data_IF_798102285306
#
_entry.id   IF_798102285306
#
_cell.length_a   1.000
_cell.length_b   1.000
_cell.length_c   1.000
_cell.angle_alpha   90.00
_cell.angle_beta   90.00
_cell.angle_gamma   90.00
#
_symmetry.space_group_name_H-M   'P 1'
#
loop_
_entity.id
_entity.type
_entity.pdbx_description
1 polymer ?
#
# COMPACT_ATOMS: atom_id res chain seq x y z
N UNK A 1 29.44 -21.35 -0.33
CA UNK A 1 30.24 -20.39 -0.80
C UNK A 1 30.63 -21.55 -2.64
N UNK A 2 29.92 -22.64 -2.44
CA UNK A 2 29.87 -23.41 -4.08
C UNK A 2 29.05 -22.55 -5.02
N UNK A 3 28.57 -21.77 -5.19
CA UNK A 3 27.65 -20.75 -5.76
C UNK A 3 28.59 -19.65 -6.62
N UNK A 4 28.99 -18.94 -6.12
CA UNK A 4 29.81 -17.98 -6.40
C UNK A 4 30.49 -17.49 -8.50
N UNK A 5 30.88 -18.92 -8.37
CA UNK A 5 31.34 -18.47 -10.14
C UNK A 5 30.18 -18.93 -10.69
N UNK A 6 29.59 -19.84 -10.41
CA UNK A 6 27.84 -20.30 -11.35
C UNK A 6 27.13 -18.68 -11.07
N UNK A 7 27.18 -17.89 -10.12
CA UNK A 7 26.29 -16.98 -10.22
C UNK A 7 27.13 -15.52 -10.88
N UNK A 8 28.30 -15.43 -10.95
CA UNK A 8 29.42 -14.78 -12.15
C UNK A 8 29.01 -15.26 -13.23
N UNK A 9 29.25 -16.21 -13.42
CA UNK A 9 28.97 -16.37 -14.98
C UNK A 9 27.36 -16.14 -15.68
N UNK A 10 26.69 -16.68 -14.52
CA UNK A 10 25.00 -15.79 -15.30
C UNK A 10 24.96 -14.63 -15.13
N UNK A 11 25.54 -14.02 -14.28
CA UNK A 11 25.61 -12.19 -14.28
C UNK A 11 25.76 -11.62 -15.88
N UNK A 12 27.20 -12.47 -15.92
CA UNK A 12 27.68 -12.07 -17.25
C UNK A 12 27.16 -12.47 -18.34
N UNK A 13 26.89 -13.58 -18.88
CA UNK A 13 25.56 -14.27 -19.84
C UNK A 13 24.43 -13.49 -19.96
N UNK A 14 23.96 -12.93 -18.67
CA UNK A 14 22.37 -11.82 -18.57
C UNK A 14 22.91 -10.52 -19.12
N UNK A 15 24.31 -9.96 -18.86
CA UNK A 15 24.55 -8.74 -19.07
C UNK A 15 25.17 -8.43 -20.26
N UNK A 16 25.56 -9.35 -21.17
CA UNK A 16 25.30 -9.39 -22.98
C UNK A 16 24.09 -9.43 -23.40
N UNK A 17 23.17 -10.46 -22.92
CA UNK A 17 22.24 -10.12 -23.58
C UNK A 17 21.65 -8.75 -23.98
N UNK A 18 21.20 -8.39 -22.41
CA UNK A 18 20.66 -6.73 -22.19
C UNK A 18 21.61 -6.06 -22.93
N UNK A 19 22.95 -6.06 -23.04
CA UNK A 19 23.81 -5.37 -24.28
C UNK A 19 23.64 -5.55 -25.55
N UNK A 20 23.08 -6.37 -25.86
CA UNK A 20 22.65 -7.15 -27.26
C UNK A 20 21.21 -5.44 -27.52
N UNK A 21 20.82 -5.58 -26.35
CA UNK A 21 19.59 -4.57 -26.83
C UNK A 21 19.49 -3.19 -25.96
N UNK A 22 21.13 -2.50 -25.88
CA UNK A 22 21.38 -1.14 -25.89
C UNK A 22 20.92 -1.04 -24.12
N UNK A 23 21.14 -1.62 -23.49
CA UNK A 23 21.18 -1.75 -22.20
C UNK A 23 22.59 -2.20 -21.31
N UNK A 24 23.22 -1.43 -20.45
CA UNK A 24 24.08 -0.98 -19.59
C UNK A 24 23.79 -1.55 -18.03
N UNK A 25 23.70 -2.77 -18.23
CA UNK A 25 23.59 -3.21 -16.76
C UNK A 25 24.25 -2.96 -15.75
N UNK A 26 25.39 -2.46 -15.53
CA UNK A 26 26.25 -1.97 -14.69
C UNK A 26 25.44 -0.35 -14.43
N UNK A 27 25.47 0.13 -15.33
CA UNK A 27 24.76 1.76 -15.16
C UNK A 27 23.47 1.70 -14.56
N UNK A 28 22.58 0.57 -14.92
CA UNK A 28 21.36 0.20 -14.60
C UNK A 28 21.48 0.00 -12.88
N UNK A 29 22.32 -0.38 -12.83
CA UNK A 29 22.08 -1.64 -11.47
C UNK A 29 22.61 -0.02 -10.26
N UNK A 30 23.39 0.47 -11.03
CA UNK A 30 24.22 1.75 -10.03
C UNK A 30 23.47 2.83 -10.12
N UNK A 31 21.99 3.24 -11.09
CA UNK A 31 20.93 3.98 -10.93
C UNK A 31 20.04 3.48 -9.78
N UNK A 32 20.07 2.16 -10.01
CA UNK A 32 18.69 1.74 -9.55
C UNK A 32 19.43 1.71 -7.29
N UNK A 33 20.30 2.15 -7.42
CA UNK A 33 20.84 1.96 -5.63
C UNK A 33 20.35 3.23 -5.45
N UNK A 34 19.97 3.62 -6.19
CA UNK A 34 19.42 5.80 -5.31
C UNK A 34 17.91 5.72 -5.56
N UNK A 35 17.22 4.76 -6.19
CA UNK A 35 15.59 4.11 -6.32
C UNK A 35 15.43 3.48 -4.74
N UNK A 36 14.65 3.75 -4.23
CA UNK A 36 13.79 3.50 -3.08
C UNK A 36 13.10 2.39 -3.22
N UNK A 37 12.80 1.42 -3.18
CA UNK A 37 11.35 0.40 -3.67
C UNK A 37 10.66 0.27 -2.13
N UNK A 38 9.24 0.81 -2.06
CA UNK A 38 8.43 0.09 -1.09
C UNK A 38 7.76 -1.23 -1.53
N UNK A 39 7.99 -1.50 -0.16
CA UNK A 39 7.52 -3.23 0.12
C UNK A 39 6.19 -3.03 1.01
N UNK A 40 5.23 -3.88 0.02
CA UNK A 40 3.63 -3.67 0.80
C UNK A 40 3.85 -4.62 1.96
N UNK A 41 3.34 -4.02 3.20
CA UNK A 41 2.76 -5.14 3.79
C UNK A 41 2.20 -5.87 4.09
N UNK A 42 1.24 -6.60 3.05
CA UNK A 42 -0.20 -7.23 3.14
C UNK A 42 0.18 -8.89 3.02
N UNK A 43 1.84 -9.28 2.65
CA UNK A 43 2.11 -10.38 2.24
C UNK A 43 2.42 -11.14 3.53
N UNK A 44 3.03 -10.47 4.09
CA UNK A 44 3.30 -10.87 6.08
C UNK A 44 1.68 -11.84 6.22
N UNK A 45 0.90 -11.37 6.21
CA UNK A 45 -0.77 -11.56 6.92
C UNK A 45 -1.59 -11.88 5.67
N UNK A 46 -1.50 -12.19 4.58
CA UNK A 46 -2.54 -12.24 3.58
C UNK A 46 -3.55 -11.68 3.45
N UNK A 47 -3.27 -10.28 3.66
CA UNK A 47 -3.83 -9.08 3.78
C UNK A 47 -5.04 -9.01 4.71
N UNK A 48 -5.35 -9.55 5.81
CA UNK A 48 -5.78 -9.54 7.34
C UNK A 48 -5.72 -7.64 7.51
N UNK A 49 -4.76 -7.47 7.96
CA UNK A 49 -4.60 -5.93 8.93
C UNK A 49 -5.63 -6.53 10.21
N UNK A 50 -5.55 -5.43 10.98
CA UNK A 50 -5.71 -5.57 12.44
C UNK A 50 -7.01 -4.51 12.97
N UNK A 51 -7.67 -4.27 12.26
CA UNK A 51 -8.90 -3.91 12.41
C UNK A 51 -9.63 -4.48 13.17
N UNK A 52 -10.12 -5.92 12.46
CA UNK A 52 -10.78 -6.56 12.52
C UNK A 52 -10.44 -8.33 12.28
N UNK A 53 -9.74 -8.80 13.31
CA UNK A 53 -8.91 -10.09 13.57
C UNK A 53 -9.82 -11.06 13.17
N UNK A 54 -11.18 -10.91 13.36
CA UNK A 54 -11.94 -12.06 13.66
C UNK A 54 -13.01 -12.01 11.88
N UNK A 55 -12.98 -11.13 11.16
CA UNK A 55 -13.49 -10.44 10.02
C UNK A 55 -13.27 -11.57 9.30
N UNK A 56 -14.30 -11.64 8.00
CA UNK A 56 -13.70 -12.23 6.69
C UNK A 56 -13.35 -11.32 6.14
N UNK A 57 -12.21 -12.17 5.05
CA UNK A 57 -11.79 -10.63 4.23
C UNK A 57 -12.62 -11.26 2.94
N UNK A 58 -13.31 -10.12 2.16
CA UNK A 58 -13.92 -10.16 1.26
C UNK A 58 -13.82 -8.56 0.34
N UNK A 59 -13.36 -9.03 -0.98
CA UNK A 59 -13.34 -8.38 -2.10
C UNK A 59 -11.74 -7.87 -2.45
N UNK A 60 -10.92 -8.35 -1.59
CA UNK A 60 -9.57 -8.52 -1.86
C UNK A 60 -8.86 -9.45 -2.59
N UNK A 61 -7.23 -9.22 -2.68
CA UNK A 61 -6.87 -10.23 -3.24
C UNK A 61 -6.39 -10.80 -2.42
N UNK A 62 -6.40 -12.28 -1.98
CA UNK A 62 -5.83 -12.84 -0.96
C UNK A 62 -4.95 -13.98 -2.22
N UNK A 63 -3.49 -13.71 -1.59
CA UNK A 63 -3.00 -14.43 -2.24
C UNK A 63 -2.72 -15.82 -2.51
N UNK A 64 -2.76 -16.43 -1.38
CA UNK A 64 -2.17 -17.24 -0.41
C UNK A 64 -3.23 -18.28 0.03
N UNK A 65 -4.25 -17.45 1.03
CA UNK A 65 -4.98 -17.95 1.99
C UNK A 65 -4.60 -18.06 3.17
N UNK A 66 -4.92 -18.80 3.96
CA UNK A 66 -4.45 -19.25 5.25
C UNK A 66 -3.09 -20.32 5.53
N UNK A 67 -1.83 -19.63 4.92
CA UNK A 67 -0.10 -20.42 5.34
C UNK A 67 0.04 -20.21 6.67
N UNK A 68 0.62 -21.83 7.10
CA UNK A 68 1.39 -22.04 7.54
C UNK A 68 2.72 -20.87 8.23
N UNK A 69 2.74 -20.08 9.24
CA UNK A 69 3.66 -18.59 9.59
C UNK A 69 2.86 -17.54 9.07
N UNK A 70 1.89 -17.55 8.93
CA UNK A 70 1.22 -15.83 8.29
C UNK A 70 1.12 -15.27 9.97
N UNK A 71 2.10 -14.03 9.46
CA UNK A 71 1.64 -12.74 10.84
C UNK A 71 0.44 -12.84 10.77
N UNK A 72 0.70 -12.87 12.61
CA UNK A 72 -0.77 -12.62 13.56
C UNK A 72 -1.31 -11.19 14.30
N UNK A 73 -0.15 -10.70 13.98
CA UNK A 73 0.02 -9.35 14.85
C UNK A 73 0.91 -8.28 14.58
N UNK A 74 1.63 -7.12 14.84
CA UNK A 74 1.66 -6.33 14.06
C UNK A 74 3.44 -6.44 14.38
N UNK A 75 4.15 -7.03 15.57
CA UNK A 75 5.31 -7.41 15.90
C UNK A 75 6.09 -8.43 14.64
N UNK A 76 5.09 -9.46 14.73
CA UNK A 76 5.08 -10.95 13.41
C UNK A 76 5.44 -10.52 11.91
N UNK A 77 4.49 -9.12 11.70
CA UNK A 77 5.05 -8.17 10.46
C UNK A 77 6.07 -7.76 10.73
N UNK A 78 6.36 -6.88 11.66
CA UNK A 78 7.69 -5.96 11.55
C UNK A 78 8.79 -6.65 11.19
N UNK A 79 8.74 -7.77 12.18
CA UNK A 79 9.73 -9.34 12.07
C UNK A 79 9.98 -9.96 10.79
N UNK A 80 8.83 -10.22 9.95
CA UNK A 80 8.92 -10.55 8.44
C UNK A 80 9.21 -9.20 7.38
N UNK A 81 8.50 -8.34 7.68
CA UNK A 81 9.63 -7.20 6.83
C UNK A 81 10.99 -6.78 7.74
N UNK A 82 11.59 -6.87 8.48
CA UNK A 82 13.13 -6.71 8.58
C UNK A 82 13.74 -7.84 8.20
N UNK A 83 12.85 -9.00 8.00
CA UNK A 83 13.75 -10.50 7.49
C UNK A 83 13.72 -10.05 5.88
N UNK A 84 12.76 -9.51 4.98
CA UNK A 84 12.62 -9.37 3.67
C UNK A 84 13.73 -8.12 3.69
N UNK A 85 13.88 -7.12 4.29
CA UNK A 85 14.73 -5.88 4.18
C UNK A 85 16.50 -6.31 4.25
N UNK A 86 16.68 -7.72 4.96
CA UNK A 86 17.82 -8.46 5.50
C UNK A 86 18.14 -9.50 3.99
N UNK A 87 17.07 -9.21 3.15
CA UNK A 87 17.72 -10.49 1.75
C UNK A 87 18.11 -9.12 0.43
N UNK A 88 17.07 -8.08 0.37
CA UNK A 88 16.98 -7.58 -0.66
C UNK A 88 18.25 -6.07 -0.15
N UNK A 89 19.11 -6.06 -1.67
CA UNK A 89 19.69 -4.86 -1.60
C UNK A 89 19.15 -3.57 -1.90
N UNK A 90 19.48 -2.48 -1.75
CA UNK A 90 19.22 -1.43 -2.06
C UNK A 90 18.44 -0.97 -0.75
N UNK A 91 17.65 0.87 -0.69
CA UNK A 91 16.91 1.01 -0.06
C UNK A 91 15.13 1.12 0.08
N UNK A 92 14.92 0.93 1.26
CA UNK A 92 13.43 -0.11 1.63
C UNK A 92 12.73 1.04 1.71
N UNK A 93 11.23 0.87 1.50
CA UNK A 93 10.08 2.00 2.55
C UNK A 93 9.60 0.64 2.49
N UNK A 94 8.26 0.65 3.21
CA UNK A 94 7.18 -0.36 3.52
C UNK A 94 5.75 0.75 3.95
N UNK A 95 5.25 0.04 2.52
CA UNK A 95 4.13 -0.04 2.24
C UNK A 95 2.64 -0.04 2.85
N UNK A 96 2.20 0.65 3.69
CA UNK A 96 1.48 0.20 4.88
C UNK A 96 -0.15 0.37 4.52
N UNK A 97 -0.79 -0.27 4.77
CA UNK A 97 -2.64 -0.06 4.16
C UNK A 97 -3.09 0.46 5.80
N UNK A 98 -4.06 1.15 5.78
CA UNK A 98 -4.68 1.54 7.09
C UNK A 98 -5.28 0.56 7.55
N UNK A 99 -5.80 -0.49 7.53
CA UNK A 99 -6.43 -1.63 7.81
C UNK A 99 -4.47 -2.45 9.26
N UNK A 100 -3.84 -2.21 8.78
CA UNK A 100 -2.51 -2.13 10.05
C UNK A 100 -2.45 -0.99 10.96
N UNK A 101 -3.44 -0.51 10.57
CA UNK A 101 -2.95 0.85 12.33
C UNK A 101 -3.00 -0.18 14.04
N UNK A 102 -2.26 0.36 14.75
CA UNK A 102 -2.28 0.04 16.09
C UNK A 102 -3.25 0.71 17.03
N UNK A 103 -4.43 -0.59 16.78
CA UNK A 103 -5.70 -0.37 17.18
C UNK A 103 -5.34 -0.42 18.88
N UNK A 104 -4.80 -1.21 19.50
CA UNK A 104 -4.94 -1.12 20.56
C UNK A 104 -5.46 -2.56 21.30
N UNK A 105 -6.29 -3.33 20.23
CA UNK A 105 -7.70 -4.34 20.43
C UNK A 105 -8.98 -3.40 20.17
N UNK A 106 -9.00 -2.06 20.31
CA UNK A 106 -10.25 -1.53 20.32
C UNK A 106 -11.27 -1.31 18.55
N UNK A 107 -12.49 -1.46 18.25
CA UNK A 107 -12.52 -1.37 17.20
C UNK A 107 -12.69 0.30 16.60
N UNK A 108 -11.85 0.59 15.81
CA UNK A 108 -12.15 1.65 14.79
C UNK A 108 -12.84 1.53 13.26
N UNK A 109 -13.38 1.97 13.02
CA UNK A 109 -14.00 1.95 12.25
C UNK A 109 -13.10 3.23 10.88
N UNK A 110 -13.28 2.63 9.57
CA UNK A 110 -12.15 3.37 8.42
C UNK A 110 -12.48 4.81 8.24
N UNK A 111 -13.26 5.34 8.40
CA UNK A 111 -13.82 6.80 8.55
C UNK A 111 -13.55 7.71 10.42
N UNK A 112 -13.03 7.20 11.07
CA UNK A 112 -12.72 7.18 12.09
C UNK A 112 -10.90 7.09 12.63
N UNK A 113 -10.29 6.38 11.44
CA UNK A 113 -8.69 6.36 11.70
C UNK A 113 -7.96 7.55 12.31
N UNK A 114 -6.78 7.82 12.31
CA UNK A 114 -5.80 8.85 12.64
C UNK A 114 -4.40 8.54 12.73
N UNK A 115 -4.01 9.31 12.55
CA UNK A 115 -2.52 9.21 12.73
C UNK A 115 -2.01 8.74 13.74
N UNK A 116 -2.45 8.66 15.05
CA UNK A 116 -1.83 8.23 16.40
C UNK A 116 -1.98 7.13 16.50
N UNK A 117 -3.08 5.95 15.79
CA UNK A 117 -2.71 4.66 15.31
C UNK A 117 -1.45 3.96 13.99
N UNK A 118 -0.84 4.86 13.91
CA UNK A 118 0.25 4.72 13.13
C UNK A 118 1.73 5.18 13.95
N UNK A 119 1.49 5.50 15.39
CA UNK A 119 2.87 6.12 15.54
C UNK A 119 4.04 5.34 15.85
N UNK A 120 3.28 4.16 16.35
CA UNK A 120 4.78 2.91 16.79
C UNK A 120 4.80 2.42 15.81
N UNK A 121 4.43 2.43 13.99
CA UNK A 121 4.74 2.12 12.89
C UNK A 121 5.71 2.99 12.69
N UNK A 122 5.73 4.52 12.85
CA UNK A 122 6.96 5.67 12.60
C UNK A 122 7.65 5.72 13.70
N UNK A 123 7.53 5.15 14.76
CA UNK A 123 8.66 5.10 15.58
C UNK A 123 9.58 3.27 15.10
N UNK A 124 8.85 2.31 14.75
CA UNK A 124 9.35 1.70 14.93
C UNK A 124 10.32 1.51 13.04
N UNK A 125 9.82 1.95 12.28
CA UNK A 125 10.83 2.67 10.72
C UNK A 125 11.53 3.48 10.93
N UNK A 126 11.33 4.37 11.76
CA UNK A 126 12.81 4.84 11.94
C UNK A 126 14.05 4.35 12.76
N UNK A 127 13.85 3.77 13.77
CA UNK A 127 14.43 3.00 14.29
C UNK A 127 15.60 1.69 13.79
N UNK A 128 14.62 1.44 12.76
CA UNK A 128 15.46 0.41 11.18
C UNK A 128 15.59 1.26 10.38
N UNK A 129 15.59 2.18 10.32
CA UNK A 129 16.12 3.33 9.15
C UNK A 129 15.43 2.84 7.57
N UNK A 130 14.24 2.68 8.01
CA UNK A 130 13.01 2.94 6.82
C UNK A 130 12.29 4.00 6.84
N UNK A 131 11.21 3.87 6.07
CA UNK A 131 10.06 5.14 5.72
C UNK A 131 8.92 4.77 5.26
N UNK A 132 7.61 5.37 5.11
CA UNK A 132 6.71 4.81 5.32
C UNK A 132 6.28 4.97 3.92
N UNK A 133 5.33 4.42 2.52
CA UNK A 133 4.34 4.66 2.22
C UNK A 133 2.90 4.11 3.09
N UNK A 134 1.62 4.92 2.31
CA UNK A 134 0.48 4.28 2.91
C UNK A 134 -0.63 4.35 1.93
N UNK A 135 -1.87 3.42 1.64
CA UNK A 135 -2.95 2.99 1.15
C UNK A 135 -3.89 3.23 1.97
N UNK A 136 -5.21 3.69 1.07
CA UNK A 136 -6.35 3.55 1.82
C UNK A 136 -6.73 2.25 1.28
N UNK A 137 -8.04 2.02 2.05
CA UNK A 137 -8.00 0.12 1.85
C UNK A 137 -9.48 0.15 1.82
N UNK A 138 -10.46 -0.31 0.39
CA UNK A 138 -11.53 0.30 0.18
C UNK A 138 -12.11 -1.58 -0.05
N UNK A 139 -11.71 -2.58 0.34
CA UNK A 139 -12.33 -4.39 0.69
C UNK A 139 -12.50 -4.52 1.91
N UNK A 140 -13.00 -6.01 2.24
CA UNK A 140 -13.17 -6.38 3.19
C UNK A 140 -13.97 -5.47 4.50
N UNK A 141 -14.82 -4.62 3.96
CA UNK A 141 -15.61 -4.04 4.76
C UNK A 141 -17.52 -3.85 4.76
N UNK A 142 -18.25 -3.80 5.42
CA UNK A 142 -19.70 -4.05 5.04
C UNK A 142 -20.35 -2.98 4.08
N UNK A 143 -19.11 -1.73 4.30
CA UNK A 143 -19.68 -1.25 2.96
C UNK A 143 -19.33 -1.11 2.11
N UNK A 144 -18.06 -2.27 1.91
CA UNK A 144 -17.17 -2.37 0.14
C UNK A 144 -18.28 -3.43 -0.04
N UNK A 145 -18.58 -2.33 -1.45
CA UNK A 145 -19.50 -3.64 -2.77
C UNK A 145 -18.72 -3.60 -4.12
N UNK A 146 -19.65 -3.49 -5.08
CA UNK A 146 -19.36 -3.29 -6.55
C UNK A 146 -18.08 -1.73 -6.30
N UNK A 147 -19.06 -0.71 -5.73
CA UNK A 147 -18.96 0.47 -5.85
C UNK A 147 -18.62 1.03 -4.67
N UNK A 148 -17.35 2.08 -4.37
CA UNK A 148 -17.35 2.74 -3.39
C UNK A 148 -17.51 4.19 -3.70
N UNK A 149 -16.41 5.05 -4.23
CA UNK A 149 -16.52 6.34 -4.17
C UNK A 149 -17.45 6.69 -5.45
N UNK A 150 -18.00 6.10 -6.10
CA UNK A 150 -18.74 5.85 -7.34
C UNK A 150 -19.81 4.83 -7.03
N UNK A 151 -20.35 5.18 -5.54
CA UNK A 151 -21.71 4.54 -4.97
C UNK A 151 -22.61 5.55 -5.00
N UNK A 152 -23.74 4.93 -5.69
CA UNK A 152 -25.38 5.62 -5.92
C UNK A 152 -25.68 6.12 -4.99
N UNK A 153 -25.61 5.87 -3.77
CA UNK A 153 -26.04 5.76 -2.14
C UNK A 153 -24.93 6.78 -1.71
N UNK A 154 -25.70 7.75 -1.15
CA UNK A 154 -24.84 9.36 -0.49
C UNK A 154 -23.97 8.80 0.91
N UNK A 155 -24.70 8.19 1.33
CA UNK A 155 -24.07 8.01 3.14
C UNK A 155 -22.94 6.68 2.96
N UNK A 156 -22.79 5.80 1.76
CA UNK A 156 -21.91 4.64 1.55
C UNK A 156 -20.64 6.08 0.85
N UNK A 157 -21.14 6.67 -0.20
CA UNK A 157 -19.87 7.46 -1.00
C UNK A 157 -18.82 8.65 0.17
N UNK A 158 -19.90 9.16 1.27
CA UNK A 158 -19.77 9.98 2.30
C UNK A 158 -18.06 9.25 3.16
N UNK A 159 -18.94 8.31 3.64
CA UNK A 159 -17.99 7.02 4.42
C UNK A 159 -16.68 6.65 3.64
N UNK A 160 -16.28 6.34 2.56
CA UNK A 160 -15.80 5.98 1.49
C UNK A 160 -14.44 7.61 1.37
N UNK A 161 -15.11 8.26 1.32
CA UNK A 161 -14.76 9.77 0.82
C UNK A 161 -13.82 10.63 2.32
N UNK A 162 -14.39 10.15 3.04
CA UNK A 162 -13.79 10.69 4.44
C UNK A 162 -12.85 9.69 5.18
N UNK A 163 -12.98 8.10 4.67
CA UNK A 163 -11.84 7.44 4.68
C UNK A 163 -10.96 7.66 4.27
N UNK A 164 -10.63 8.40 2.77
CA UNK A 164 -9.35 8.44 1.59
C UNK A 164 -9.08 10.18 2.31
N UNK A 165 -9.96 10.55 2.82
CA UNK A 165 -9.19 12.12 3.30
C UNK A 165 -8.51 11.99 4.45
N UNK A 166 -9.16 10.87 5.74
CA UNK A 166 -7.95 10.48 6.90
C UNK A 166 -6.72 9.71 6.32
N UNK A 167 -7.18 9.15 5.46
CA UNK A 167 -5.39 8.32 4.52
C UNK A 167 -4.83 9.10 4.20
N UNK A 168 -5.08 10.30 3.60
CA UNK A 168 -4.32 11.63 3.32
C UNK A 168 -3.97 12.07 4.37
N UNK A 169 -4.47 12.53 5.27
CA UNK A 169 -3.95 13.29 6.70
C UNK A 169 -2.63 12.45 7.39
N UNK A 170 -2.91 11.15 7.12
CA UNK A 170 -2.32 10.29 8.18
C UNK A 170 -0.94 9.84 7.17
N UNK A 171 -0.79 9.64 6.02
CA UNK A 171 0.27 10.23 5.13
C UNK A 171 0.89 11.58 5.39
N UNK A 172 0.48 12.36 5.29
CA UNK A 172 0.85 13.88 5.58
C UNK A 172 1.65 14.01 6.98
N UNK A 173 1.13 13.37 8.13
CA UNK A 173 1.93 13.17 9.18
C UNK A 173 3.09 12.26 9.09
N UNK A 174 2.62 10.82 8.54
CA UNK A 174 4.30 10.22 8.01
C UNK A 174 5.09 10.97 7.38
N UNK A 175 4.92 11.75 6.28
CA UNK A 175 6.22 11.95 6.04
C UNK A 175 6.82 13.20 6.39
N UNK A 176 6.08 13.84 7.22
CA UNK A 176 6.05 14.99 8.34
C UNK A 176 7.46 14.74 9.40
N UNK A 177 6.86 13.30 9.73
CA UNK A 177 7.99 12.80 11.10
C UNK A 177 8.77 12.10 10.48
N UNK A 178 9.03 11.23 9.04
CA UNK A 178 10.50 10.63 8.54
C UNK A 178 10.97 11.63 7.63
N UNK A 179 10.52 13.16 7.44
CA UNK A 179 11.34 13.72 6.63
C UNK A 179 11.44 14.08 5.52
N UNK A 180 10.49 13.24 4.85
CA UNK A 180 10.88 12.95 3.57
C UNK A 180 8.91 12.79 2.70
N UNK A 181 8.91 13.03 1.41
CA UNK A 181 7.14 12.95 1.29
C UNK A 181 6.90 11.27 1.67
N UNK A 182 5.71 11.25 2.00
CA UNK A 182 4.95 9.39 1.99
C UNK A 182 3.73 9.42 0.96
N UNK A 183 3.97 8.29 0.16
CA UNK A 183 3.56 8.33 -0.91
C UNK A 183 2.21 7.73 -0.66
N UNK A 184 1.19 8.60 -0.72
CA UNK A 184 -0.06 7.70 -0.23
C UNK A 184 -0.98 7.10 -1.51
N UNK A 185 -1.25 6.05 -1.80
CA UNK A 185 -1.74 5.84 -3.17
C UNK A 185 -3.24 5.06 -2.64
N UNK A 186 -4.02 5.69 -3.38
CA UNK A 186 -5.57 5.51 -3.18
C UNK A 186 -6.08 4.92 -4.37
N UNK A 187 -6.01 3.26 -3.98
CA UNK A 187 -6.42 2.32 -5.11
C UNK A 187 -7.87 2.66 -5.11
N UNK A 188 -8.58 2.66 -6.54
CA UNK A 188 -9.47 2.77 -6.93
C UNK A 188 -10.41 1.34 -6.97
N UNK A 189 -10.97 1.30 -5.97
CA UNK A 189 -11.93 -0.13 -5.87
C UNK A 189 -12.76 0.01 -6.99
N UNK A 190 -13.64 1.34 -7.29
CA UNK A 190 -14.85 1.11 -7.98
C UNK A 190 -14.43 0.81 -9.57
N UNK A 191 -15.68 -0.12 -10.15
CA UNK A 191 -15.27 -0.94 -11.46
C UNK A 191 -16.23 -2.20 -11.22
N UNK A 192 -16.15 -2.39 -12.86
CA UNK A 192 -17.13 -3.57 -13.06
C UNK A 192 -16.61 -4.22 -14.38
N UNK A 193 -16.35 -5.67 -14.19
CA UNK A 193 -15.44 -6.28 -15.16
C UNK A 193 -16.84 -6.21 -16.75
N UNK A 194 -18.16 -5.81 -16.24
CA UNK A 194 -19.30 -5.71 -17.63
C UNK A 194 -18.77 -4.09 -17.82
N UNK A 195 -19.39 -3.87 -18.92
CA UNK A 195 -19.81 -2.21 -19.77
C UNK A 195 -21.07 -2.22 -18.69
N UNK A 196 -21.11 -1.18 -17.60
CA UNK A 196 -22.64 -0.85 -16.89
C UNK A 196 -22.66 -0.23 -18.22
N UNK A 197 -24.37 -0.04 -17.53
CA UNK A 197 -25.74 0.98 -18.29
C UNK A 197 -25.24 2.40 -18.54
N UNK A 198 -25.11 2.99 -17.47
CA UNK A 198 -24.90 4.15 -17.68
C UNK A 198 -23.69 4.41 -16.87
N UNK A 199 -22.65 4.29 -17.85
CA UNK A 199 -21.25 4.54 -17.42
C UNK A 199 -20.73 6.13 -17.13
N UNK A 200 -21.42 7.12 -17.20
CA UNK A 200 -21.29 8.72 -17.56
C UNK A 200 -21.81 8.69 -16.01
N UNK A 201 -22.88 8.14 -15.88
CA UNK A 201 -23.50 8.44 -14.07
C UNK A 201 -22.37 8.49 -13.06
N UNK A 202 -21.42 6.96 -12.87
CA UNK A 202 -20.90 6.51 -12.37
C UNK A 202 -19.33 7.01 -12.03
N UNK A 203 -18.80 7.67 -13.36
CA UNK A 203 -17.78 8.80 -13.45
C UNK A 203 -18.04 9.95 -12.90
N UNK A 204 -19.38 10.24 -13.04
CA UNK A 204 -19.18 11.72 -12.54
C UNK A 204 -20.03 11.84 -11.02
N UNK A 205 -19.69 10.99 -10.50
CA UNK A 205 -20.20 10.16 -9.15
C UNK A 205 -18.90 10.24 -8.32
N UNK A 206 -17.80 9.52 -8.84
CA UNK A 206 -16.35 9.03 -8.75
C UNK A 206 -15.70 10.67 -8.48
N UNK A 207 -15.40 11.14 -10.25
CA UNK A 207 -15.25 12.64 -10.36
C UNK A 207 -15.35 13.88 -9.00
N UNK A 208 -16.97 13.84 -8.47
CA UNK A 208 -17.07 14.15 -7.27
C UNK A 208 -16.40 14.02 -6.17
N UNK A 209 -16.50 13.14 -6.01
CA UNK A 209 -15.75 11.89 -5.01
C UNK A 209 -14.22 12.76 -4.61
N UNK A 210 -13.37 12.29 -5.67
CA UNK A 210 -11.90 12.69 -5.50
C UNK A 210 -11.63 14.10 -5.66
N UNK A 211 -12.87 14.93 -6.13
CA UNK A 211 -12.66 16.50 -6.27
C UNK A 211 -13.14 16.86 -4.54
N UNK A 212 -13.56 16.43 -3.95
CA UNK A 212 -13.77 16.69 -2.40
C UNK A 212 -12.59 16.23 -1.66
N UNK A 213 -11.79 14.91 -2.35
CA UNK A 213 -11.02 14.27 -1.85
C UNK A 213 -9.50 15.09 -1.41
N UNK A 214 -9.32 15.51 -3.48
CA UNK A 214 -7.82 16.29 -3.48
C UNK A 214 -8.32 17.93 -2.76
N UNK A 215 -9.52 18.44 -2.01
CA UNK A 215 -9.55 19.67 -1.97
C UNK A 215 -8.70 20.61 -0.95
N UNK A 216 -8.40 19.86 -0.34
CA UNK A 216 -7.22 19.55 0.68
C UNK A 216 -5.78 19.62 0.22
N UNK A 217 -5.18 20.31 0.11
CA UNK A 217 -3.22 20.23 -0.47
C UNK A 217 -2.73 20.16 1.20
N UNK A 218 -1.44 19.08 0.97
CA UNK A 218 -0.73 18.64 1.55
C UNK A 218 0.61 18.50 1.41
N UNK A 219 1.32 18.80 2.28
CA UNK A 219 2.95 19.34 1.85
C UNK A 219 3.63 18.30 2.24
N UNK A 220 3.77 17.22 2.84
CA UNK A 220 4.50 16.48 3.12
C UNK A 220 4.11 14.32 2.72
N UNK A 221 3.39 14.58 2.13
CA UNK A 221 3.02 13.60 1.20
C UNK A 221 2.41 14.19 -0.15
N UNK A 222 2.51 12.40 -0.86
CA UNK A 222 2.23 12.82 -2.72
C UNK A 222 1.32 11.84 -2.84
N UNK A 223 0.08 12.12 -3.35
CA UNK A 223 -1.00 11.55 -4.21
C UNK A 223 -0.34 10.64 -5.35
N UNK A 224 -1.01 9.08 -5.00
CA UNK A 224 -0.86 8.29 -6.16
C UNK A 224 -2.08 7.59 -6.27
N UNK A 225 -2.63 7.55 -8.29
CA UNK A 225 -4.01 6.70 -8.06
C UNK A 225 -3.37 5.48 -8.79
N UNK A 226 -4.42 4.55 -8.20
CA UNK A 226 -3.81 3.51 -8.76
C UNK A 226 -5.63 2.80 -9.20
N UNK A 227 -5.88 2.86 -10.43
CA UNK A 227 -6.86 2.12 -11.27
C UNK A 227 -7.13 0.69 -11.12
N UNK A 228 -8.12 0.71 -10.76
CA UNK A 228 -8.65 -1.46 -10.93
C UNK A 228 -8.38 -1.69 -12.16
N UNK A 229 -8.03 -2.85 -12.42
CA UNK A 229 -6.96 -3.51 -13.21
C UNK A 229 -8.16 -4.05 -14.11
N UNK A 230 -9.75 -4.43 -13.61
CA UNK A 230 -10.73 -5.02 -14.61
C UNK A 230 -12.18 -4.44 -13.98
#
# INVERSE_FOLDING_TARGET
>A
MKNEQAVKAAFEYAAERYAAIGVDVNEVLKKMQGISLSLHCWQADDVSGFENPDGELTGGIQATGNYPGKARNIDEVRADLLKVKSLLPGSHRINLHEVYGDFGGKRVDRDEVTPDHFTSWMQWAKENGLKLDFNSTSFSHPKSGMLTLANPDDSIREFWVEHTRRCRWIADEMGKYQNDPCIMNLWIHDGSKDTTVNRLYYRRLLEQSLDRIFATEYQHMKDCIEAKLF
#
